data_IF_200860247839
#
_entry.id   IF_200860247839
#
_cell.length_a   1.000
_cell.length_b   1.000
_cell.length_c   1.000
_cell.angle_alpha   90.00
_cell.angle_beta   90.00
_cell.angle_gamma   90.00
#
_symmetry.space_group_name_H-M   'P 1'
#
loop_
_entity.id
_entity.type
_entity.pdbx_description
1 polymer ?
#
# COMPACT_ATOMS: atom_id res chain seq x y z
N UNK A 1 -3.53 18.49 -10.96
CA UNK A 1 -2.98 18.23 -12.07
C UNK A 1 -2.13 16.78 -12.05
N UNK A 2 -1.87 15.98 -12.78
CA UNK A 2 -1.08 15.02 -12.00
C UNK A 2 0.55 15.36 -12.34
N UNK A 3 1.41 15.08 -11.46
CA UNK A 3 2.78 15.59 -11.07
C UNK A 3 3.36 14.66 -11.73
N UNK A 4 3.87 13.39 -11.51
CA UNK A 4 4.34 12.31 -11.57
C UNK A 4 3.65 11.34 -12.31
N UNK A 5 4.05 10.36 -13.08
CA UNK A 5 3.46 9.00 -14.20
C UNK A 5 4.42 7.91 -14.19
N UNK A 6 3.88 7.02 -13.70
CA UNK A 6 4.81 5.54 -13.68
C UNK A 6 4.51 4.71 -14.89
N UNK A 7 4.79 4.54 -16.10
CA UNK A 7 4.69 3.30 -16.77
C UNK A 7 5.16 1.87 -16.67
N UNK A 8 4.85 0.88 -15.90
CA UNK A 8 5.42 -0.46 -15.84
C UNK A 8 4.82 -1.24 -16.72
N UNK A 9 5.78 -2.08 -17.44
CA UNK A 9 5.46 -2.87 -18.67
C UNK A 9 4.21 -2.33 -19.45
N UNK A 10 4.11 -0.92 -19.82
CA UNK A 10 3.04 -0.67 -20.43
C UNK A 10 3.60 0.66 -21.39
N UNK A 11 3.35 0.77 -22.73
CA UNK A 11 3.48 2.01 -23.41
C UNK A 11 1.93 2.71 -24.23
N UNK A 12 1.84 3.63 -23.42
CA UNK A 12 0.41 4.52 -24.05
C UNK A 12 0.80 4.53 -25.39
N UNK A 13 2.30 4.97 -26.04
CA UNK A 13 2.55 5.30 -27.31
C UNK A 13 2.20 4.65 -28.00
N UNK A 14 2.11 2.88 -28.24
CA UNK A 14 1.70 1.82 -28.94
C UNK A 14 0.91 1.10 -28.60
N UNK A 15 0.37 0.81 -27.07
CA UNK A 15 -0.75 0.06 -26.43
C UNK A 15 -2.09 0.67 -26.50
N UNK A 16 -2.30 2.06 -26.66
CA UNK A 16 -3.20 2.59 -26.05
C UNK A 16 -4.07 3.28 -27.51
N UNK A 17 -5.46 3.65 -27.59
CA UNK A 17 -6.04 4.12 -28.50
C UNK A 17 -5.33 5.94 -28.71
N UNK A 18 -5.47 6.07 -30.19
CA UNK A 18 -4.00 7.02 -30.69
C UNK A 18 -4.58 8.30 -29.57
N UNK A 19 -5.43 8.33 -28.78
CA UNK A 19 -5.67 9.82 -27.81
C UNK A 19 -4.61 9.46 -27.09
N UNK A 20 -4.35 8.76 -26.19
CA UNK A 20 -3.33 7.98 -24.99
C UNK A 20 -2.06 8.28 -24.72
N UNK A 21 -1.53 8.12 -26.11
CA UNK A 21 0.33 8.83 -26.05
C UNK A 21 0.15 10.35 -26.39
N UNK A 22 -0.96 11.19 -26.90
CA UNK A 22 -0.95 12.31 -26.78
C UNK A 22 -1.30 12.90 -25.30
N UNK A 23 -2.14 12.59 -24.55
CA UNK A 23 -2.55 13.13 -23.68
C UNK A 23 -1.47 12.99 -22.37
N UNK A 24 0.30 12.40 -22.70
CA UNK A 24 1.09 11.78 -21.98
C UNK A 24 1.74 12.86 -22.11
N UNK A 25 2.02 13.18 -23.56
CA UNK A 25 2.67 14.00 -24.18
C UNK A 25 2.24 15.41 -23.73
N UNK A 26 0.81 15.81 -23.85
CA UNK A 26 0.36 16.98 -23.39
C UNK A 26 1.02 17.22 -21.76
N UNK A 27 0.66 15.99 -21.03
CA UNK A 27 1.02 16.40 -19.41
C UNK A 27 2.39 16.69 -19.41
N UNK A 28 3.27 15.99 -20.34
CA UNK A 28 4.44 15.87 -20.17
C UNK A 28 5.09 17.46 -20.41
N UNK A 29 4.59 18.07 -21.38
CA UNK A 29 4.81 19.40 -21.89
C UNK A 29 4.08 20.52 -20.83
N UNK A 30 3.52 19.73 -20.37
CA UNK A 30 2.97 20.75 -18.71
C UNK A 30 3.52 20.21 -17.80
N UNK A 31 4.78 19.77 -17.44
CA UNK A 31 5.80 19.62 -16.47
C UNK A 31 5.51 18.45 -15.66
N UNK A 32 4.34 17.30 -16.17
CA UNK A 32 4.60 16.09 -15.64
C UNK A 32 5.78 15.33 -15.65
N UNK A 33 6.69 14.74 -14.70
CA UNK A 33 7.56 13.68 -14.90
C UNK A 33 6.80 12.42 -15.13
N UNK A 34 7.97 11.38 -16.23
CA UNK A 34 7.62 9.94 -16.16
C UNK A 34 8.76 9.41 -16.09
N UNK A 35 8.35 8.17 -15.21
CA UNK A 35 9.37 7.06 -14.74
C UNK A 35 9.23 6.12 -15.88
N UNK A 36 9.51 5.10 -16.42
CA UNK A 36 9.51 3.76 -17.43
C UNK A 36 10.29 2.53 -16.85
N UNK A 37 9.37 1.36 -16.46
CA UNK A 37 10.10 0.22 -15.71
C UNK A 37 9.59 -0.63 -16.93
N UNK A 38 10.29 -1.14 -17.77
CA UNK A 38 10.33 -1.85 -19.05
C UNK A 38 12.03 -1.91 -19.70
N UNK A 39 11.64 -4.06 -19.66
CA UNK A 39 13.41 -4.36 -20.17
C UNK A 39 13.75 -3.93 -21.15
N UNK A 40 12.59 -3.30 -22.55
CA UNK A 40 13.21 -2.64 -23.63
C UNK A 40 13.08 -0.93 -23.55
N UNK A 41 13.97 -0.46 -24.25
CA UNK A 41 14.26 0.90 -24.50
C UNK A 41 13.26 1.44 -25.75
N UNK A 42 11.54 1.18 -24.85
CA UNK A 42 10.58 1.56 -25.81
C UNK A 42 10.32 3.00 -26.09
N UNK A 43 9.53 3.36 -26.90
CA UNK A 43 9.50 5.32 -27.27
C UNK A 43 9.52 5.72 -26.34
N UNK A 44 8.16 5.45 -25.50
CA UNK A 44 7.95 5.59 -24.19
C UNK A 44 9.45 6.14 -23.22
N UNK A 45 10.08 5.22 -22.88
CA UNK A 45 11.48 5.09 -21.93
C UNK A 45 12.16 5.95 -22.87
N UNK A 46 12.22 6.37 -23.78
CA UNK A 46 13.22 6.80 -24.47
C UNK A 46 13.07 8.13 -24.30
N UNK A 47 11.97 8.39 -23.75
CA UNK A 47 11.94 9.66 -23.54
C UNK A 47 11.08 10.24 -21.98
N UNK A 48 11.46 9.14 -21.61
CA UNK A 48 11.11 9.26 -19.58
C UNK A 48 12.44 10.20 -19.27
N UNK A 49 12.11 10.91 -17.96
CA UNK A 49 12.79 11.54 -16.76
C UNK A 49 13.38 10.43 -16.58
N UNK A 50 13.40 8.88 -15.67
CA UNK A 50 13.99 8.18 -15.22
C UNK A 50 13.27 6.65 -16.48
N UNK A 51 14.35 6.06 -16.92
CA UNK A 51 14.20 4.93 -17.69
C UNK A 51 14.51 3.37 -16.30
N UNK A 52 13.65 2.13 -15.93
CA UNK A 52 14.68 1.42 -14.79
C UNK A 52 14.54 0.10 -16.20
N UNK A 53 15.77 -0.03 -17.06
CA UNK A 53 15.69 -1.19 -17.28
C UNK A 53 15.41 -2.68 -16.68
N UNK A 54 14.33 -3.06 -16.43
CA UNK A 54 14.31 -4.05 -15.39
C UNK A 54 14.75 -5.35 -15.71
N UNK A 55 15.01 -6.37 -15.02
CA UNK A 55 15.45 -7.57 -15.56
C UNK A 55 13.71 -8.55 -15.46
N UNK A 56 13.35 -8.95 -16.74
CA UNK A 56 12.72 -10.06 -16.61
C UNK A 56 12.21 -11.06 -15.45
N UNK A 57 11.20 -10.52 -14.90
CA UNK A 57 10.65 -11.70 -13.46
C UNK A 57 10.98 -11.09 -12.39
N UNK A 58 11.69 -9.86 -12.36
CA UNK A 58 12.27 -9.31 -10.83
C UNK A 58 11.22 -7.85 -10.76
N UNK A 59 9.86 -7.65 -11.25
CA UNK A 59 9.23 -6.66 -10.82
C UNK A 59 8.49 -6.81 -9.43
N UNK A 60 8.08 -8.03 -8.36
CA UNK A 60 8.07 -8.13 -7.25
C UNK A 60 8.97 -7.83 -6.54
N UNK A 61 10.67 -8.00 -6.45
CA UNK A 61 11.49 -7.61 -5.71
C UNK A 61 11.06 -5.90 -6.19
N UNK A 62 11.53 -5.09 -6.86
CA UNK A 62 11.01 -3.91 -6.96
C UNK A 62 9.87 -3.17 -7.06
N UNK A 63 9.14 -4.07 -6.35
CA UNK A 63 7.64 -3.81 -5.91
C UNK A 63 8.37 -3.44 -4.39
N UNK A 64 8.61 -5.09 -3.94
CA UNK A 64 8.90 -5.17 -2.18
C UNK A 64 9.84 -3.93 -2.07
N UNK A 65 10.76 -3.65 -2.71
CA UNK A 65 11.95 -2.56 -2.40
C UNK A 65 10.97 -1.41 -2.27
N UNK A 66 10.52 -0.88 -3.16
CA UNK A 66 9.60 0.17 -2.90
C UNK A 66 8.63 0.27 -1.78
N UNK A 67 7.92 -0.48 -1.39
CA UNK A 67 7.37 -0.65 -0.09
C UNK A 67 8.02 -0.43 1.07
N UNK A 68 9.21 -1.23 1.29
CA UNK A 68 9.83 -1.10 2.24
C UNK A 68 10.76 0.29 2.46
N UNK A 69 11.22 0.82 0.82
CA UNK A 69 11.77 2.14 1.48
C UNK A 69 10.22 3.22 2.12
N UNK A 70 9.21 3.23 0.85
CA UNK A 70 8.10 4.04 1.48
C UNK A 70 7.83 3.98 3.12
N UNK A 71 7.71 3.17 3.11
CA UNK A 71 7.70 2.38 4.65
C UNK A 71 8.69 2.97 6.26
N UNK A 72 9.93 2.56 5.63
CA UNK A 72 11.08 3.19 6.39
C UNK A 72 10.88 4.61 6.50
N UNK A 73 10.65 5.59 5.91
CA UNK A 73 10.93 6.82 5.08
C UNK A 73 9.42 7.36 5.25
N UNK A 74 8.35 6.98 6.14
CA UNK A 74 7.29 7.68 6.23
C UNK A 74 6.46 7.89 5.48
N UNK A 75 6.53 7.68 3.99
CA UNK A 75 5.97 8.43 2.45
C UNK A 75 5.00 8.07 2.24
N UNK A 76 4.24 7.07 3.18
CA UNK A 76 2.95 6.74 2.97
C UNK A 76 1.91 7.46 3.13
N UNK A 77 0.86 7.56 2.75
CA UNK A 77 -0.08 8.82 3.46
C UNK A 77 -1.06 8.24 4.45
N UNK A 78 -0.63 8.35 5.78
CA UNK A 78 -1.06 8.56 6.89
C UNK A 78 -2.85 8.23 7.11
N UNK A 79 -3.84 9.65 6.64
CA UNK A 79 -4.92 8.91 6.48
C UNK A 79 -5.30 8.38 5.66
N UNK A 80 -4.93 8.47 4.84
CA UNK A 80 -5.24 7.45 3.24
C UNK A 80 -5.22 5.67 3.77
N UNK A 81 -4.27 5.45 4.72
CA UNK A 81 -4.11 3.96 4.58
C UNK A 81 -4.77 3.63 6.46
N UNK A 82 -5.24 4.83 7.04
CA UNK A 82 -5.51 4.58 8.30
C UNK A 82 -7.36 4.19 8.06
N UNK A 83 -7.65 4.76 7.28
CA UNK A 83 -9.13 4.90 7.24
C UNK A 83 -10.02 4.48 5.74
N UNK A 84 -9.16 3.67 4.79
CA UNK A 84 -9.61 3.28 3.57
C UNK A 84 -8.37 1.93 3.01
N UNK A 85 -8.11 1.78 3.90
CA UNK A 85 -6.85 0.14 3.99
C UNK A 85 -7.01 -0.63 5.00
N UNK A 86 -6.88 -1.94 4.96
CA UNK A 86 -7.04 -3.32 5.74
C UNK A 86 -5.84 -3.11 6.65
N UNK A 87 -4.81 -2.06 6.73
CA UNK A 87 -3.29 -1.68 6.90
C UNK A 87 -3.88 -2.06 8.66
N UNK A 88 -4.47 -1.05 9.21
CA UNK A 88 -4.82 -1.46 11.03
C UNK A 88 -5.21 -2.52 10.90
N UNK A 89 -6.10 -3.64 10.82
CA UNK A 89 -6.43 -4.48 11.33
C UNK A 89 -5.87 -5.66 11.55
N UNK A 90 -6.58 -6.47 12.46
CA UNK A 90 -5.65 -7.23 13.53
C UNK A 90 -5.47 -8.61 12.65
N UNK A 91 -4.65 -9.49 12.58
CA UNK A 91 -4.74 -10.53 11.48
C UNK A 91 -4.00 -11.98 12.90
N UNK A 92 -4.62 -12.99 12.77
CA UNK A 92 -4.58 -13.88 13.05
C UNK A 92 -2.84 -14.37 12.68
N UNK A 93 -2.16 -14.86 13.73
CA UNK A 93 -0.70 -15.00 13.08
C UNK A 93 -0.61 -16.66 12.55
N UNK A 94 -1.67 -17.64 12.75
CA UNK A 94 -1.61 -19.10 11.95
C UNK A 94 -2.34 -18.64 10.84
N UNK A 95 -3.52 -18.50 10.54
CA UNK A 95 -3.94 -18.22 9.67
C UNK A 95 -3.62 -16.98 8.55
N UNK A 96 -3.37 -15.93 8.79
CA UNK A 96 -2.85 -14.47 8.04
C UNK A 96 -4.40 -14.09 7.47
N UNK A 97 -5.57 -14.30 8.37
CA UNK A 97 -6.73 -13.90 8.16
C UNK A 97 -6.99 -12.56 9.03
N UNK A 98 -7.96 -11.81 8.64
CA UNK A 98 -8.09 -10.97 9.39
C UNK A 98 -8.95 -11.14 10.60
N UNK A 99 -8.88 -10.47 11.81
CA UNK A 99 -9.87 -10.91 12.72
C UNK A 99 -11.11 -9.84 12.52
N UNK A 100 -12.02 -11.05 12.53
CA UNK A 100 -13.82 -10.24 12.79
C UNK A 100 -14.41 -9.90 14.17
N UNK A 101 -15.13 -9.21 14.70
CA UNK A 101 -15.21 -8.11 15.62
C UNK A 101 -16.49 -9.64 16.87
N UNK A 102 -16.78 -10.23 15.61
CA UNK A 102 -17.90 -11.38 16.08
C UNK A 102 -17.16 -12.53 16.76
N UNK A 103 -15.64 -12.55 16.43
CA UNK A 103 -14.88 -13.46 17.07
C UNK A 103 -14.55 -13.28 18.58
N UNK A 104 -14.12 -11.83 18.84
CA UNK A 104 -13.83 -11.68 20.29
C UNK A 104 -15.13 -10.91 20.92
N UNK A 105 -16.39 -11.16 20.19
CA UNK A 105 -17.46 -10.53 21.15
C UNK A 105 -17.14 -9.14 21.05
N UNK A 106 -17.05 -8.39 20.14
CA UNK A 106 -16.55 -7.08 20.37
C UNK A 106 -18.06 -6.14 19.20
N UNK A 107 -18.44 -6.98 18.18
CA UNK A 107 -19.31 -6.65 17.20
C UNK A 107 -19.64 -7.79 16.28
N UNK A 108 -20.41 -7.54 14.95
CA UNK A 108 -20.69 -8.21 14.17
C UNK A 108 -19.50 -8.95 13.51
N UNK A 109 -20.23 -9.87 12.17
CA UNK A 109 -19.03 -10.57 11.16
C UNK A 109 -18.69 -10.07 10.54
N UNK A 110 -19.83 -8.78 10.21
CA UNK A 110 -19.55 -7.82 8.77
C UNK A 110 -17.91 -6.56 9.10
N UNK A 111 -17.88 -6.55 10.49
CA UNK A 111 -16.47 -5.90 10.87
C UNK A 111 -15.93 -6.51 11.35
N UNK A 112 -14.06 -5.58 11.28
CA UNK A 112 -13.04 -6.07 11.64
C UNK A 112 -12.34 -5.25 12.86
N UNK A 113 -11.40 -5.68 13.35
CA UNK A 113 -10.83 -5.48 14.76
C UNK A 113 -9.96 -5.06 13.94
N UNK A 114 -9.80 -3.45 14.90
CA UNK A 114 -8.17 -2.66 15.48
C UNK A 114 -7.73 -2.49 16.70
N UNK A 115 -6.55 -2.50 16.59
CA UNK A 115 -6.37 -1.90 18.11
C UNK A 115 -6.85 0.10 18.45
N UNK A 116 -7.33 0.02 18.99
CA UNK A 116 -7.30 1.48 19.38
C UNK A 116 -6.65 2.33 20.23
N UNK A 117 -5.75 3.08 19.85
CA UNK A 117 -4.76 4.19 20.50
C UNK A 117 -5.79 4.68 21.91
N UNK A 118 -6.92 5.12 21.76
CA UNK A 118 -7.14 6.20 22.74
C UNK A 118 -7.64 5.40 23.85
N UNK A 119 -8.04 3.95 23.46
CA UNK A 119 -8.83 2.95 24.22
C UNK A 119 -7.50 2.03 24.82
N UNK A 120 -6.39 1.75 24.64
CA UNK A 120 -5.65 0.87 24.42
C UNK A 120 -6.40 -0.48 24.19
N UNK A 121 -6.99 -0.79 23.56
CA UNK A 121 -7.80 -2.19 23.15
C UNK A 121 -7.99 -2.25 22.07
N UNK A 122 -8.26 -3.42 21.64
CA UNK A 122 -9.28 -4.37 20.87
C UNK A 122 -11.13 -3.68 20.92
N UNK A 123 -10.65 -3.06 19.37
CA UNK A 123 -12.78 -2.44 19.14
C UNK A 123 -12.81 -3.12 17.68
N UNK A 124 -14.00 -3.07 17.47
CA UNK A 124 -15.01 -3.13 16.20
C UNK A 124 -14.40 -1.74 15.41
N UNK A 125 -14.03 -2.47 13.86
CA UNK A 125 -14.10 -1.20 12.88
C UNK A 125 -15.31 -1.05 12.26
N UNK A 126 -16.26 -0.22 12.49
CA UNK A 126 -17.10 0.36 11.56
C UNK A 126 -17.05 0.64 10.18
N UNK A 127 -17.80 0.54 9.10
CA UNK A 127 -17.77 1.07 8.16
C UNK A 127 -18.65 1.69 7.53
N UNK A 128 -18.68 2.63 7.47
CA UNK A 128 -17.65 3.31 7.31
C UNK A 128 -17.07 4.31 8.30
N UNK A 129 -15.56 4.73 8.59
CA UNK A 129 -14.93 4.57 9.47
C UNK A 129 -15.52 6.05 10.13
N UNK A 130 -15.65 6.66 11.68
CA UNK A 130 -15.99 7.06 12.23
C UNK A 130 -15.63 8.50 12.27
N UNK A 131 -16.32 9.36 11.48
CA UNK A 131 -15.64 10.94 11.40
C UNK A 131 -16.20 11.58 12.71
N UNK A 132 -16.25 10.76 14.67
CA UNK A 132 -15.74 11.38 15.38
C UNK A 132 -14.71 11.15 16.17
N UNK A 133 -13.65 10.76 15.50
CA UNK A 133 -12.70 10.19 15.92
C UNK A 133 -13.30 9.64 17.08
N UNK A 134 -13.78 8.45 17.63
CA UNK A 134 -14.21 7.67 18.70
C UNK A 134 -12.82 6.71 18.23
N UNK A 135 -12.54 6.13 17.21
CA UNK A 135 -11.14 5.13 16.94
C UNK A 135 -10.19 5.86 16.15
N UNK A 136 -9.26 5.43 17.43
CA UNK A 136 -7.84 6.26 16.23
C UNK A 136 -6.84 4.73 16.13
N UNK A 137 -6.88 3.77 15.26
CA UNK A 137 -6.53 2.90 14.94
C UNK A 137 -4.99 3.03 15.09
N UNK A 138 -3.99 1.92 15.74
CA UNK A 138 -2.70 1.81 15.66
C UNK A 138 -2.46 1.10 14.34
N UNK A 139 -1.35 1.94 13.85
CA UNK A 139 -0.67 1.05 12.56
C UNK A 139 0.16 0.08 12.44
N UNK A 140 1.17 -0.20 13.98
CA UNK A 140 2.26 -0.95 13.52
C UNK A 140 1.78 -1.80 14.78
N UNK A 141 2.68 -3.07 15.48
CA UNK A 141 2.20 -3.38 16.31
C UNK A 141 2.25 -4.83 17.03
N UNK A 142 2.32 -5.18 17.83
CA UNK A 142 1.63 -6.51 18.28
C UNK A 142 0.84 -6.59 19.59
N UNK A 143 -0.41 -7.18 19.73
CA UNK A 143 -1.37 -6.71 21.00
C UNK A 143 -1.74 -8.15 21.42
N UNK A 144 -2.17 -8.32 22.61
CA UNK A 144 -2.69 -9.14 23.80
C UNK A 144 -4.12 -9.43 23.39
N UNK A 145 -4.55 -10.16 22.70
CA UNK A 145 -6.37 -9.63 22.51
C UNK A 145 -7.16 -10.26 23.80
N UNK A 146 -8.17 -10.21 23.94
CA UNK A 146 -9.35 -10.42 24.98
C UNK A 146 -9.48 -12.24 25.33
N UNK A 147 -9.28 -12.56 23.95
CA UNK A 147 -8.95 -14.19 24.45
C UNK A 147 -7.70 -14.67 24.71
N UNK A 148 -6.73 -13.91 24.93
CA UNK A 148 -5.68 -14.34 25.23
C UNK A 148 -4.74 -14.79 24.46
N UNK A 149 -4.65 -14.53 23.21
CA UNK A 149 -4.14 -14.91 21.78
C UNK A 149 -3.24 -13.30 20.96
N UNK A 150 -2.33 -13.88 20.93
CA UNK A 150 -1.52 -12.70 20.02
C UNK A 150 -1.88 -11.88 18.68
N UNK A 151 -1.92 -10.84 18.31
CA UNK A 151 -2.40 -10.59 16.68
C UNK A 151 -1.76 -9.54 16.68
N UNK A 152 -1.33 -9.25 15.45
CA UNK A 152 0.14 -8.11 14.55
C UNK A 152 -1.18 -7.02 13.83
N UNK A 153 -0.96 -6.23 13.60
CA UNK A 153 -1.14 -5.39 12.41
C UNK A 153 -0.77 -5.64 11.28
N UNK A 154 -2.17 -5.74 10.26
CA UNK A 154 -1.34 -6.28 8.62
C UNK A 154 -0.28 -5.59 8.29
N UNK A 155 -0.12 -4.11 8.49
CA UNK A 155 0.44 -3.18 8.47
C UNK A 155 2.23 -3.91 8.64
N UNK A 156 2.42 -3.91 10.15
CA UNK A 156 3.49 -4.57 10.92
C UNK A 156 4.00 -6.21 10.45
N UNK A 157 2.97 -7.17 9.75
CA UNK A 157 3.26 -8.04 9.03
C UNK A 157 3.77 -8.05 7.68
N UNK A 158 3.18 -6.73 7.02
CA UNK A 158 3.48 -6.06 5.52
C UNK A 158 5.66 -5.23 5.84
N UNK A 159 5.35 -4.64 7.02
CA UNK A 159 6.89 -3.90 7.70
C UNK A 159 7.75 -5.20 7.97
N UNK A 160 7.71 -6.13 8.55
CA UNK A 160 8.29 -7.17 8.73
C UNK A 160 8.94 -8.39 6.91
N UNK A 161 7.61 -8.24 6.29
CA UNK A 161 7.76 -9.32 5.22
C UNK A 161 8.61 -8.28 4.25
N UNK A 162 8.47 -7.23 3.89
CA UNK A 162 9.32 -6.12 3.26
C UNK A 162 11.09 -5.50 3.63
N UNK A 163 11.23 -6.20 5.29
CA UNK A 163 12.13 -5.58 5.35
C UNK A 163 13.42 -6.21 5.02
N UNK A 164 13.88 -7.11 4.45
CA UNK A 164 15.05 -7.71 3.58
C UNK A 164 14.97 -7.20 2.93
N UNK A 165 13.97 -6.44 1.36
CA UNK A 165 14.34 -5.86 0.50
C UNK A 165 14.31 -4.39 0.48
N UNK A 166 15.71 -4.53 0.38
CA UNK A 166 16.44 -2.86 0.23
C UNK A 166 16.85 -2.34 -1.05
N UNK A 167 17.14 -1.49 -0.98
CA UNK A 167 17.09 -0.44 -2.79
C UNK A 167 18.51 -0.62 -3.32
N UNK A 168 19.40 -1.83 -2.00
CA UNK A 168 21.31 -2.14 -2.44
C UNK A 168 20.84 -3.58 -3.10
N UNK A 169 19.87 -4.28 -3.10
CA UNK A 169 19.82 -5.82 -3.22
C UNK A 169 19.40 -5.64 -4.78
#
# INVERSE_FOLDING_TARGET
PTKSYVMWGVGPSYHGTGSTGRVVTDLRNAGMKTVVIDPRLTPDAARADVWLPIRPGTDVALMLAWINYIIENELWNHDFCREWTNLPFLVHEDTRLTYRASELGLGTEDEYVVWNKKTNSAVAMPYPFPADGSIDPEMFGSYELPNGETARTAFQIMKEHVSEWTLEK
#
